data_IF_530626504440
#
_entry.id   IF_530626504440
#
_cell.length_a   1.000
_cell.length_b   1.000
_cell.length_c   1.000
_cell.angle_alpha   90.00
_cell.angle_beta   90.00
_cell.angle_gamma   90.00
#
_symmetry.space_group_name_H-M   'P 1'
#
loop_
_entity.id
_entity.type
_entity.pdbx_description
1 polymer ?
#
# COMPACT_ATOMS: atom_id res chain seq x y z
N UNK A 1 -6.04 -15.20 -29.81
CA UNK A 1 -6.12 -15.76 -28.26
C UNK A 1 -6.95 -16.03 -27.92
N UNK A 2 -7.23 -17.37 -27.94
CA UNK A 2 -8.38 -18.29 -27.52
C UNK A 2 -8.57 -18.67 -26.03
N UNK A 3 -9.96 -17.53 -25.03
CA UNK A 3 -9.93 -18.04 -23.70
C UNK A 3 -11.09 -19.14 -23.45
N UNK A 4 -10.89 -20.18 -22.44
CA UNK A 4 -12.30 -20.96 -21.76
C UNK A 4 -11.82 -20.81 -20.27
N UNK A 5 -12.91 -20.61 -19.74
CA UNK A 5 -13.29 -20.91 -18.41
C UNK A 5 -12.27 -19.88 -17.61
N UNK A 6 -12.82 -18.36 -18.09
CA UNK A 6 -11.54 -17.60 -17.44
C UNK A 6 -10.09 -17.41 -17.69
N UNK A 7 -9.42 -18.77 -18.35
CA UNK A 7 -8.06 -18.77 -18.42
C UNK A 7 -7.91 -18.56 -19.81
N UNK A 8 -6.68 -18.08 -20.17
CA UNK A 8 -6.10 -18.21 -21.73
C UNK A 8 -5.48 -19.94 -21.76
N UNK A 9 -6.69 -20.69 -22.70
CA UNK A 9 -6.43 -21.76 -23.40
C UNK A 9 -5.52 -22.17 -24.38
N UNK A 10 -4.92 -21.04 -25.47
CA UNK A 10 -4.20 -20.96 -26.65
C UNK A 10 -3.74 -19.55 -27.31
N UNK A 11 -2.64 -19.48 -28.09
CA UNK A 11 -1.79 -18.20 -28.28
C UNK A 11 -1.58 -19.07 -29.65
N UNK A 12 -2.47 -18.72 -30.77
CA UNK A 12 -2.34 -19.19 -32.34
C UNK A 12 -2.74 -18.18 -33.23
N UNK A 13 -1.78 -18.24 -34.22
CA UNK A 13 -1.94 -17.50 -35.71
C UNK A 13 -3.06 -17.19 -36.65
N UNK A 14 -4.21 -18.75 -36.48
CA UNK A 14 -5.46 -19.01 -36.92
C UNK A 14 -6.03 -19.81 -35.55
N UNK A 15 -7.25 -19.81 -35.67
CA UNK A 15 -7.95 -20.04 -34.94
C UNK A 15 -9.32 -20.79 -35.90
N UNK A 16 -9.93 -22.44 -35.97
CA UNK A 16 -11.14 -22.51 -36.92
C UNK A 16 -12.07 -22.84 -35.53
N UNK A 17 -11.42 -22.99 -34.12
CA UNK A 17 -12.00 -23.28 -33.12
C UNK A 17 -13.73 -22.71 -33.20
N UNK A 18 -14.81 -23.31 -32.69
CA UNK A 18 -15.85 -22.83 -32.59
C UNK A 18 -15.76 -21.98 -31.70
N UNK A 19 -16.35 -20.62 -31.71
CA UNK A 19 -16.54 -19.40 -30.24
C UNK A 19 -17.82 -18.91 -29.95
N UNK A 20 -17.81 -18.82 -28.28
CA UNK A 20 -18.98 -18.65 -28.34
C UNK A 20 -19.09 -16.36 -28.53
N UNK A 21 -17.78 -16.54 -28.25
CA UNK A 21 -17.68 -14.83 -28.19
C UNK A 21 -16.62 -14.12 -28.92
N UNK A 22 -16.66 -13.64 -29.63
CA UNK A 22 -15.33 -13.14 -30.96
C UNK A 22 -15.10 -11.74 -30.29
N UNK A 23 -13.89 -11.11 -29.72
CA UNK A 23 -14.04 -9.71 -30.11
C UNK A 23 -12.59 -9.25 -30.73
N UNK A 24 -13.21 -8.42 -31.78
CA UNK A 24 -12.23 -7.67 -32.99
C UNK A 24 -10.96 -6.96 -32.15
N UNK A 25 -9.86 -7.34 -32.15
CA UNK A 25 -8.37 -6.45 -31.98
C UNK A 25 -7.71 -6.08 -33.22
N UNK A 26 -8.38 -6.21 -34.60
CA UNK A 26 -7.94 -5.52 -35.28
C UNK A 26 -7.02 -4.35 -35.34
N UNK A 27 -5.43 -4.23 -35.81
CA UNK A 27 -4.94 -2.53 -35.24
C UNK A 27 -5.51 -2.05 -33.46
N UNK A 28 -5.33 -2.98 -32.97
CA UNK A 28 -5.57 -2.85 -31.49
C UNK A 28 -4.13 -3.05 -31.31
N UNK A 29 -3.79 -3.08 -29.54
CA UNK A 29 -2.65 -3.73 -28.61
C UNK A 29 -3.68 -4.56 -27.57
N UNK A 30 -2.97 -5.80 -27.65
CA UNK A 30 -3.64 -6.66 -25.92
C UNK A 30 -3.03 -6.88 -24.99
N UNK A 31 -2.98 -5.98 -23.76
CA UNK A 31 -2.50 -6.36 -22.88
C UNK A 31 -2.69 -7.26 -21.86
N UNK A 32 -1.68 -8.00 -21.12
CA UNK A 32 -2.73 -8.61 -20.44
C UNK A 32 -3.15 -7.32 -18.91
N UNK A 33 -4.03 -7.73 -17.97
CA UNK A 33 -4.88 -7.19 -17.28
C UNK A 33 -4.04 -5.82 -16.42
N UNK A 34 -4.05 -5.01 -16.18
CA UNK A 34 -3.11 -4.28 -15.01
C UNK A 34 -3.41 -4.66 -13.79
N UNK A 35 -2.30 -4.68 -12.82
CA UNK A 35 -2.62 -4.62 -11.29
C UNK A 35 -2.11 -3.10 -10.46
N UNK A 36 -3.26 -2.87 -10.30
CA UNK A 36 -2.88 -1.86 -8.83
C UNK A 36 -2.88 -2.07 -7.81
N UNK A 37 -1.60 -1.92 -7.04
CA UNK A 37 -1.55 -2.62 -6.17
C UNK A 37 -1.81 -1.46 -4.97
N UNK A 38 -1.72 -0.17 -5.13
CA UNK A 38 -2.19 0.73 -4.50
C UNK A 38 -3.62 1.91 -4.56
N UNK A 39 -4.78 0.82 -3.96
CA UNK A 39 -5.89 1.62 -4.31
C UNK A 39 -6.37 1.89 -2.96
N UNK A 40 -7.32 3.29 -2.88
CA UNK A 40 -8.14 3.84 -1.36
C UNK A 40 -9.58 4.06 -1.83
N UNK A 41 -10.36 2.82 -1.17
CA UNK A 41 -11.68 2.75 -1.79
C UNK A 41 -12.63 3.78 -0.60
N UNK A 42 -11.54 3.61 0.82
CA UNK A 42 -12.24 4.38 2.03
C UNK A 42 -13.85 3.51 2.05
N UNK A 43 -13.41 2.54 1.93
CA UNK A 43 -15.05 1.36 2.08
C UNK A 43 -14.61 0.50 3.05
N UNK A 44 -15.59 0.09 4.29
CA UNK A 44 -16.48 1.27 5.59
C UNK A 44 -15.57 2.19 5.56
N UNK A 45 -16.74 3.35 6.18
CA UNK A 45 -16.10 4.90 6.97
C UNK A 45 -16.37 6.02 5.99
N UNK A 46 -15.42 6.48 5.14
CA UNK A 46 -15.09 7.63 4.26
C UNK A 46 -15.81 7.43 2.94
N UNK A 47 -17.00 6.88 2.72
CA UNK A 47 -17.25 6.34 1.40
C UNK A 47 -18.11 7.75 0.89
N UNK A 48 -18.13 8.82 1.20
CA UNK A 48 -18.02 9.89 0.64
C UNK A 48 -17.32 10.57 -0.53
N UNK A 49 -15.91 9.32 -0.05
CA UNK A 49 -14.58 10.18 -0.74
C UNK A 49 -14.54 9.14 -2.08
N UNK A 50 -14.60 8.58 -1.99
CA UNK A 50 -14.79 6.95 -2.61
C UNK A 50 -15.50 6.09 -2.37
N UNK A 51 -15.97 4.49 -2.93
CA UNK A 51 -16.26 3.69 -2.33
C UNK A 51 -15.90 1.89 -3.53
N UNK A 52 -16.07 0.71 -2.83
CA UNK A 52 -15.28 -0.32 -3.88
C UNK A 52 -15.71 -0.38 -4.89
N UNK A 53 -17.20 -0.27 -4.97
CA UNK A 53 -17.68 -0.64 -6.56
C UNK A 53 -17.12 0.13 -7.45
N UNK A 54 -17.59 1.55 -6.90
CA UNK A 54 -17.29 3.06 -7.81
C UNK A 54 -15.70 2.41 -8.19
N UNK A 55 -14.46 2.01 -7.47
CA UNK A 55 -13.43 1.89 -7.60
C UNK A 55 -13.12 0.76 -8.13
N UNK A 56 -13.42 -0.17 -7.74
CA UNK A 56 -13.32 -1.19 -9.29
C UNK A 56 -13.83 -1.19 -10.73
N UNK A 57 -15.23 -0.23 -10.66
CA UNK A 57 -15.59 0.22 -12.07
C UNK A 57 -14.36 0.74 -12.71
N UNK A 58 -14.11 2.01 -12.20
CA UNK A 58 -13.01 2.61 -12.60
C UNK A 58 -11.66 1.72 -13.28
N UNK A 59 -11.54 1.03 -12.27
CA UNK A 59 -9.92 0.48 -12.56
C UNK A 59 -10.23 -0.60 -14.01
N UNK A 60 -11.65 -1.28 -13.81
CA UNK A 60 -12.09 -1.99 -15.10
C UNK A 60 -12.10 -1.30 -16.45
N UNK A 61 -12.73 0.17 -16.48
CA UNK A 61 -12.37 0.90 -17.36
C UNK A 61 -11.61 1.16 -18.06
N UNK A 62 -10.47 1.86 -16.81
CA UNK A 62 -8.89 2.48 -16.92
C UNK A 62 -8.01 0.63 -17.75
N UNK A 63 -8.76 -0.70 -17.78
CA UNK A 63 -7.62 -1.60 -18.07
C UNK A 63 -7.16 -2.28 -16.69
N UNK A 64 -7.49 -1.71 -15.92
CA UNK A 64 -6.71 -2.83 -14.41
C UNK A 64 -8.17 -3.71 -14.37
N UNK A 65 -7.47 -4.98 -14.33
CA UNK A 65 -8.47 -6.08 -14.18
C UNK A 65 -7.90 -7.04 -12.29
N UNK A 66 -7.42 -6.29 -11.83
CA UNK A 66 -6.94 -6.90 -10.24
C UNK A 66 -6.34 -5.33 -9.60
N UNK A 67 -6.80 -4.81 -8.40
CA UNK A 67 -6.56 -4.02 -7.56
C UNK A 67 -6.18 -4.29 -6.11
N UNK A 68 -5.07 -3.65 -5.33
CA UNK A 68 -4.92 -4.07 -3.91
C UNK A 68 -5.58 -2.68 -3.25
N UNK A 69 -6.45 -3.13 -2.51
CA UNK A 69 -7.14 -2.25 -1.47
C UNK A 69 -6.05 -1.84 -0.27
N UNK A 70 -5.58 -0.40 -0.10
CA UNK A 70 -4.84 -0.12 1.58
C UNK A 70 -5.73 -0.17 2.38
N UNK A 71 -5.76 -0.34 3.70
CA UNK A 71 -6.17 -0.25 4.74
C UNK A 71 -6.99 0.81 5.33
N UNK A 72 -6.89 1.76 4.55
CA UNK A 72 -7.57 3.28 4.89
C UNK A 72 -8.93 3.40 4.84
N UNK A 73 -9.55 2.23 5.62
CA UNK A 73 -10.77 2.26 5.70
C UNK A 73 -11.35 2.31 7.41
N UNK A 74 -12.73 1.98 7.74
CA UNK A 74 -13.34 2.19 9.49
C UNK A 74 -14.32 1.15 9.56
N UNK A 75 -13.54 -0.17 10.39
CA UNK A 75 -12.46 -0.06 10.66
C UNK A 75 -11.39 -0.44 10.31
N UNK A 76 -9.91 -0.36 9.65
CA UNK A 76 -9.23 -1.10 8.97
C UNK A 76 -8.75 -2.42 9.29
N UNK A 77 -8.30 -3.21 8.48
CA UNK A 77 -7.66 -4.34 8.22
C UNK A 77 -6.97 -5.03 9.31
N UNK A 78 -7.45 -5.09 10.50
CA UNK A 78 -6.26 -5.24 11.53
C UNK A 78 -5.69 -6.39 11.95
N UNK A 79 -6.76 -7.11 11.73
CA UNK A 79 -7.18 -9.01 12.45
C UNK A 79 -7.88 -9.68 11.22
N UNK A 80 -7.80 -11.12 11.30
CA UNK A 80 -8.14 -11.85 10.24
C UNK A 80 -9.49 -12.02 9.99
N UNK A 81 -10.46 -11.57 11.58
CA UNK A 81 -12.12 -11.47 11.22
C UNK A 81 -11.98 -10.34 10.44
N UNK A 82 -11.71 -8.72 10.23
CA UNK A 82 -11.81 -7.97 9.66
C UNK A 82 -12.04 -8.18 8.17
N UNK A 83 -10.68 -9.18 8.31
CA UNK A 83 -10.44 -9.42 6.63
C UNK A 83 -10.98 -10.24 5.92
N UNK A 84 -11.56 -11.23 6.53
CA UNK A 84 -13.22 -12.04 6.19
C UNK A 84 -14.20 -11.41 6.30
N UNK A 85 -14.54 -10.58 6.35
CA UNK A 85 -15.79 -9.87 6.76
C UNK A 85 -15.42 -8.76 5.74
N UNK A 86 -14.51 -8.00 5.21
CA UNK A 86 -13.84 -7.34 3.95
C UNK A 86 -13.90 -7.85 2.76
N UNK A 87 -13.64 -9.07 2.79
CA UNK A 87 -13.39 -9.91 1.97
C UNK A 87 -14.56 -10.51 1.02
N UNK A 88 -15.51 -10.72 2.15
CA UNK A 88 -17.29 -10.68 1.83
C UNK A 88 -17.89 -9.78 1.48
N UNK A 89 -17.75 -8.54 2.06
CA UNK A 89 -18.12 -7.47 1.29
C UNK A 89 -17.95 -7.29 0.25
N UNK A 90 -16.36 -6.78 -0.10
CA UNK A 90 -15.84 -6.42 -1.50
C UNK A 90 -16.21 -7.22 -2.65
N UNK A 91 -16.25 -8.65 -2.25
CA UNK A 91 -17.05 -9.79 -3.59
C UNK A 91 -18.34 -9.15 -4.30
N UNK A 92 -19.28 -8.98 -2.72
CA UNK A 92 -20.32 -8.61 -3.63
C UNK A 92 -20.73 -7.88 -4.86
N UNK A 93 -19.63 -6.67 -4.52
CA UNK A 93 -19.82 -5.59 -5.38
C UNK A 93 -18.83 -5.37 -6.47
N UNK A 94 -17.79 -5.87 -6.22
CA UNK A 94 -16.34 -5.90 -7.01
C UNK A 94 -16.57 -6.29 -8.53
N UNK A 95 -16.60 -5.21 -9.10
CA UNK A 95 -16.01 -5.16 -10.90
C UNK A 95 -14.73 -5.90 -11.41
N UNK A 96 -13.76 -5.89 -10.51
CA UNK A 96 -12.53 -6.43 -11.11
C UNK A 96 -11.88 -7.12 -10.02
N UNK A 97 -10.76 -8.34 -10.11
CA UNK A 97 -10.28 -9.33 -9.08
C UNK A 97 -9.66 -7.85 -8.27
N UNK A 98 -9.61 -8.63 -6.42
CA UNK A 98 -9.05 -7.75 -5.82
C UNK A 98 -8.13 -8.77 -4.73
N UNK A 99 -7.58 -7.61 -3.71
CA UNK A 99 -6.67 -8.06 -2.44
C UNK A 99 -6.86 -7.23 -1.55
N UNK A 100 -6.59 -7.55 -0.32
CA UNK A 100 -6.77 -6.55 0.63
C UNK A 100 -5.40 -6.54 1.30
N UNK A 101 -4.82 -5.18 1.80
CA UNK A 101 -3.90 -4.87 2.71
C UNK A 101 -4.47 -5.27 4.00
N UNK A 102 -3.73 -5.21 4.59
CA UNK A 102 -3.64 -5.38 6.26
C UNK A 102 -3.15 -4.07 6.68
N UNK A 103 -2.94 -3.51 8.42
CA UNK A 103 -2.92 -2.91 8.51
C UNK A 103 -1.91 -3.09 9.83
N UNK A 104 -0.18 -2.49 9.78
CA UNK A 104 0.59 -2.93 10.97
C UNK A 104 0.37 -1.25 11.51
N UNK A 105 -0.27 -1.45 13.25
CA UNK A 105 -0.47 -1.14 14.06
C UNK A 105 0.62 -1.30 15.44
N UNK A 106 1.95 -0.91 15.23
CA UNK A 106 2.74 -1.59 16.27
C UNK A 106 2.46 -2.59 17.06
N UNK A 107 2.85 -2.42 18.57
CA UNK A 107 2.33 -3.20 19.65
C UNK A 107 0.58 -3.76 20.20
N UNK A 108 0.28 -2.54 19.30
CA UNK A 108 -1.46 -2.92 19.18
C UNK A 108 -1.65 -4.08 18.61
N UNK A 109 -1.22 -4.68 17.15
CA UNK A 109 -1.70 -5.77 16.49
C UNK A 109 -0.62 -6.54 16.21
N UNK A 110 0.63 -6.49 16.74
CA UNK A 110 1.74 -6.90 16.68
C UNK A 110 1.60 -8.64 16.24
N UNK A 111 0.60 -8.89 17.47
CA UNK A 111 0.58 -10.99 17.35
C UNK A 111 -0.34 -11.33 16.21
N UNK A 112 -1.13 -10.33 16.00
CA UNK A 112 -2.39 -10.57 14.68
C UNK A 112 -1.94 -10.51 13.06
N UNK A 113 -0.39 -9.94 13.28
CA UNK A 113 0.07 -9.76 11.68
C UNK A 113 0.60 -10.95 11.03
N UNK A 114 1.14 -12.23 11.75
CA UNK A 114 1.21 -13.12 10.95
C UNK A 114 -0.31 -14.27 10.40
N UNK A 115 -1.61 -13.99 11.81
CA UNK A 115 -2.87 -14.27 11.60
C UNK A 115 -3.21 -14.12 9.99
N UNK A 116 -2.87 -12.55 10.02
CA UNK A 116 -3.71 -12.00 8.59
C UNK A 116 -2.86 -12.23 7.55
N UNK A 117 -1.78 -12.57 7.09
CA UNK A 117 -1.41 -13.14 6.31
C UNK A 117 -1.59 -14.88 6.22
N UNK A 118 -1.90 -15.16 6.90
CA UNK A 118 -2.54 -16.97 7.06
C UNK A 118 -3.92 -16.71 6.65
N UNK A 119 -4.60 -15.81 6.72
CA UNK A 119 -5.93 -15.49 6.05
C UNK A 119 -6.25 -15.11 4.84
N UNK A 120 -5.20 -14.09 4.21
CA UNK A 120 -4.71 -13.86 2.98
C UNK A 120 -4.44 -12.51 2.54
N UNK A 121 -4.09 -11.37 3.29
CA UNK A 121 -3.72 -10.48 3.04
C UNK A 121 -2.13 -10.25 1.83
N UNK A 122 -2.30 -9.52 1.20
CA UNK A 122 -1.20 -9.23 0.15
C UNK A 122 -0.03 -8.69 0.78
N UNK A 123 -0.48 -8.15 1.83
CA UNK A 123 0.98 -7.18 2.42
C UNK A 123 0.31 -6.68 4.05
N UNK A 124 1.16 -6.02 5.11
CA UNK A 124 0.74 -5.10 5.55
C UNK A 124 1.30 -3.80 5.59
N UNK A 125 0.27 -2.67 5.50
CA UNK A 125 0.76 -1.13 5.42
C UNK A 125 1.10 -0.92 6.47
N UNK A 126 2.18 -0.10 6.92
CA UNK A 126 2.67 0.63 7.41
C UNK A 126 2.84 2.45 7.11
N UNK A 127 2.67 2.94 8.23
CA UNK A 127 2.23 4.54 7.94
C UNK A 127 3.83 5.25 8.52
N UNK A 128 4.51 5.05 7.96
CA UNK A 128 5.88 5.22 8.91
C UNK A 128 6.12 7.00 8.74
N UNK A 129 6.21 7.63 10.20
CA UNK A 129 6.44 8.52 9.89
C UNK A 129 5.25 9.77 10.67
N UNK A 130 4.07 9.64 10.53
CA UNK A 130 2.70 9.59 10.50
C UNK A 130 1.89 9.28 11.80
N UNK A 131 1.22 10.09 12.79
CA UNK A 131 0.21 10.21 13.88
C UNK A 131 -0.89 9.13 13.08
N UNK A 132 -1.71 8.47 14.05
CA UNK A 132 -2.92 7.61 13.40
C UNK A 132 -3.88 8.29 14.61
N UNK A 133 -5.49 8.86 14.26
CA UNK A 133 -5.89 9.21 15.07
C UNK A 133 -6.59 7.75 16.14
N UNK A 134 -6.73 7.73 17.30
CA UNK A 134 -6.85 6.45 18.13
C UNK A 134 -8.37 6.06 17.64
N UNK A 135 -9.14 6.50 17.39
CA UNK A 135 -10.72 5.60 17.21
C UNK A 135 -10.49 5.26 15.72
N UNK A 136 -10.76 6.12 14.95
CA UNK A 136 -10.65 6.08 13.41
C UNK A 136 -9.43 5.52 13.11
N UNK A 137 -8.03 4.95 13.13
CA UNK A 137 -6.74 4.98 12.98
C UNK A 137 -6.74 5.60 11.48
N UNK A 138 -7.37 7.04 11.00
CA UNK A 138 -7.02 7.72 9.80
C UNK A 138 -5.58 8.45 10.22
N UNK A 139 -5.21 8.83 9.01
CA UNK A 139 -3.47 9.32 8.53
C UNK A 139 -4.37 10.84 9.61
N UNK A 140 -3.24 11.50 10.44
CA UNK A 140 -3.04 12.58 10.98
C UNK A 140 -2.59 13.09 10.48
N UNK A 141 -2.51 13.96 9.28
CA UNK A 141 -1.13 14.26 8.39
C UNK A 141 -0.32 16.00 9.43
N UNK A 142 -1.10 16.78 10.44
CA UNK A 142 -1.22 18.09 10.63
C UNK A 142 -1.62 17.99 12.16
N UNK A 143 -0.35 17.75 12.98
CA UNK A 143 -0.85 17.01 15.04
C UNK A 143 -1.44 18.73 15.07
N UNK A 144 -1.56 19.26 14.81
CA UNK A 144 -1.89 20.51 15.32
C UNK A 144 -3.81 20.84 14.92
N UNK A 145 -4.04 19.51 14.41
CA UNK A 145 -5.22 19.89 13.85
C UNK A 145 -6.21 18.95 14.72
N UNK A 146 -4.88 17.99 15.98
CA UNK A 146 -6.03 17.16 16.65
C UNK A 146 -5.94 17.28 18.05
N UNK A 147 -6.40 16.50 18.85
CA UNK A 147 -5.61 16.83 20.37
C UNK A 147 -5.00 15.80 20.54
N UNK A 148 -3.99 15.35 21.44
CA UNK A 148 -2.75 15.05 21.94
C UNK A 148 -3.33 12.86 22.11
N UNK A 149 -4.39 13.36 23.13
CA UNK A 149 -5.42 11.91 23.53
C UNK A 149 -5.65 11.47 22.50
N UNK A 150 -5.92 12.24 21.54
CA UNK A 150 -6.49 11.24 20.26
C UNK A 150 -5.28 10.64 19.60
N UNK A 151 -4.15 11.08 19.68
CA UNK A 151 -3.36 10.46 18.87
C UNK A 151 -2.72 9.04 19.16
N UNK A 152 -2.20 8.54 18.25
CA UNK A 152 -1.21 7.14 18.31
C UNK A 152 0.08 8.06 17.63
N UNK A 153 1.35 7.76 18.13
CA UNK A 153 2.30 7.98 17.78
C UNK A 153 2.86 7.77 16.50
N UNK A 154 3.50 7.61 15.58
CA UNK A 154 4.37 7.28 14.78
C UNK A 154 5.14 6.17 15.47
N UNK A 155 5.25 5.22 14.73
CA UNK A 155 5.52 3.87 15.15
C UNK A 155 7.56 4.52 15.63
N UNK A 156 7.93 3.71 16.45
CA UNK A 156 9.66 3.95 16.72
C UNK A 156 10.64 2.79 15.71
N UNK A 157 11.42 2.99 15.29
CA UNK A 157 12.34 2.19 14.47
C UNK A 157 12.32 1.04 15.15
N UNK A 158 12.49 0.70 16.25
CA UNK A 158 12.34 -0.71 16.98
C UNK A 158 10.89 -1.20 17.31
N UNK A 159 9.90 -0.51 16.70
CA UNK A 159 8.48 -1.57 16.73
C UNK A 159 8.59 -1.39 15.61
N UNK A 160 8.95 -0.57 13.96
CA UNK A 160 9.50 -1.15 13.11
C UNK A 160 10.13 -2.62 12.77
N UNK A 161 11.05 -2.64 13.47
CA UNK A 161 11.57 -4.20 13.40
C UNK A 161 11.06 -5.03 13.72
N UNK A 162 10.37 -4.74 14.92
CA UNK A 162 9.47 -6.05 15.32
C UNK A 162 8.32 -6.46 14.64
N UNK A 163 7.77 -5.28 13.90
CA UNK A 163 6.71 -5.79 12.52
C UNK A 163 7.58 -6.58 11.66
N UNK A 164 8.42 -5.86 11.49
CA UNK A 164 9.20 -6.49 10.37
C UNK A 164 9.82 -8.07 10.74
N UNK A 165 10.15 -8.51 11.97
CA UNK A 165 9.97 -9.60 12.31
C UNK A 165 9.10 -10.50 12.31
N UNK A 166 7.81 -9.81 12.73
CA UNK A 166 6.80 -10.51 12.81
C UNK A 166 6.43 -10.98 11.37
N UNK A 167 6.32 -9.88 10.49
CA UNK A 167 6.01 -10.31 9.42
C UNK A 167 7.13 -11.03 8.60
N UNK A 168 8.51 -11.26 8.68
CA UNK A 168 9.50 -12.36 8.26
C UNK A 168 8.93 -13.77 8.75
N UNK A 169 8.31 -13.94 9.71
CA UNK A 169 8.09 -15.24 9.99
C UNK A 169 6.91 -15.94 9.12
N UNK A 170 6.06 -15.51 8.64
CA UNK A 170 5.22 -16.12 7.41
C UNK A 170 5.90 -15.57 6.15
N UNK A 171 6.97 -14.89 6.18
CA UNK A 171 7.19 -14.72 4.58
C UNK A 171 6.55 -13.42 3.90
N UNK A 172 5.92 -13.06 4.44
CA UNK A 172 5.07 -11.67 4.15
C UNK A 172 5.79 -10.15 3.84
N UNK A 173 5.26 -9.04 3.59
CA UNK A 173 5.53 -8.00 2.77
C UNK A 173 5.06 -7.09 3.85
N UNK A 174 5.83 -5.91 4.21
CA UNK A 174 5.81 -4.83 4.77
C UNK A 174 5.75 -3.40 3.56
N UNK A 175 4.57 -3.24 3.35
CA UNK A 175 4.94 -2.05 2.73
C UNK A 175 4.63 -0.98 3.26
N UNK A 176 5.52 0.05 3.02
CA UNK A 176 5.77 1.58 4.02
C UNK A 176 5.65 2.73 3.19
N UNK A 177 5.15 3.59 3.81
CA UNK A 177 5.13 5.31 3.62
C UNK A 177 5.87 5.34 3.93
N UNK A 178 7.33 6.12 3.43
CA UNK A 178 8.51 6.49 3.93
C UNK A 178 8.88 7.86 3.82
N UNK A 179 8.64 8.89 4.87
CA UNK A 179 8.73 9.90 5.27
C UNK A 179 9.91 10.02 6.61
N UNK A 180 10.75 10.25 6.83
CA UNK A 180 11.24 10.92 8.09
C UNK A 180 10.75 11.99 8.69
N UNK A 181 9.76 11.74 9.84
CA UNK A 181 9.35 12.69 10.78
C UNK A 181 10.32 13.66 11.25
N UNK A 182 11.70 13.53 11.69
CA UNK A 182 12.53 14.08 12.65
C UNK A 182 12.92 15.44 11.60
N UNK A 183 13.11 14.43 9.89
CA UNK A 183 13.73 15.74 8.63
C UNK A 183 12.80 16.42 8.34
N UNK A 184 11.29 16.17 9.07
CA UNK A 184 9.95 16.83 8.47
C UNK A 184 10.35 18.19 9.73
N UNK A 185 10.15 17.71 10.53
CA UNK A 185 10.06 18.89 11.66
C UNK A 185 11.47 19.55 12.25
N UNK A 186 11.98 18.91 12.08
CA UNK A 186 13.15 19.96 11.66
C UNK A 186 12.88 21.02 10.83
N UNK A 187 12.55 20.64 9.71
CA UNK A 187 12.38 21.68 8.33
C UNK A 187 11.15 22.53 8.95
N UNK A 188 10.07 22.34 9.65
CA UNK A 188 8.68 22.89 10.04
C UNK A 188 9.56 24.07 10.69
N UNK A 189 9.89 23.10 11.70
CA UNK A 189 10.74 24.12 12.96
C UNK A 189 11.23 25.29 12.41
N UNK A 190 12.47 25.19 11.42
CA UNK A 190 12.98 26.44 10.33
C UNK A 190 12.00 27.24 9.86
N UNK A 191 10.79 27.03 9.37
CA UNK A 191 9.71 27.94 8.74
C UNK A 191 9.68 28.44 9.87
N UNK A 192 9.19 28.01 11.09
CA UNK A 192 8.75 28.62 12.08
C UNK A 192 7.18 29.58 12.26
N UNK A 193 6.80 28.80 10.81
CA UNK A 193 5.19 29.35 10.64
C UNK A 193 4.24 28.56 10.17
N UNK A 194 2.92 28.19 9.98
CA UNK A 194 2.22 27.48 8.80
C UNK A 194 3.07 27.37 7.44
N UNK A 195 2.29 26.08 6.76
CA UNK A 195 3.17 26.01 5.57
C UNK A 195 1.88 27.07 4.84
N UNK A 196 2.06 28.31 4.05
CA UNK A 196 1.43 28.87 3.41
C UNK A 196 1.78 28.45 1.63
N UNK A 197 2.10 27.71 1.14
CA UNK A 197 2.29 27.18 -0.80
C UNK A 197 2.44 25.76 -0.84
N UNK A 198 2.26 25.09 -1.74
CA UNK A 198 2.55 24.30 -2.10
C UNK A 198 4.36 24.10 -2.61
N UNK A 199 4.81 25.30 -2.49
CA UNK A 199 6.36 24.88 -2.77
C UNK A 199 6.69 24.66 -1.68
N UNK A 200 6.79 25.46 -0.48
CA UNK A 200 6.56 25.22 0.71
C UNK A 200 6.51 23.75 1.44
N UNK A 201 5.43 22.72 1.17
CA UNK A 201 5.24 21.73 1.40
C UNK A 201 6.26 20.78 0.67
N UNK A 202 6.49 21.03 -0.63
CA UNK A 202 7.71 20.29 -0.85
C UNK A 202 8.74 20.21 -0.37
N UNK A 203 9.64 21.75 -0.17
CA UNK A 203 10.65 22.03 0.62
C UNK A 203 10.60 21.28 2.24
N UNK A 204 8.98 21.27 2.64
CA UNK A 204 9.53 20.40 4.31
C UNK A 204 9.63 18.68 4.11
N UNK A 205 8.60 18.32 3.06
CA UNK A 205 8.64 16.84 2.56
C UNK A 205 9.69 16.55 2.04
N UNK A 206 10.87 16.74 2.08
CA UNK A 206 12.16 16.77 0.93
C UNK A 206 12.32 15.07 0.69
N UNK A 207 12.85 15.57 -0.52
CA UNK A 207 13.97 13.74 -0.61
C UNK A 207 14.78 13.33 0.33
N UNK A 208 14.99 14.17 1.10
CA UNK A 208 15.88 13.62 2.04
C UNK A 208 14.99 13.38 3.32
N UNK A 209 13.71 13.46 3.25
CA UNK A 209 13.04 13.21 4.50
C UNK A 209 12.64 11.56 3.97
N UNK A 210 12.27 11.40 2.83
CA UNK A 210 12.05 10.22 1.86
C UNK A 210 12.98 9.01 2.16
N UNK A 211 14.54 9.59 1.66
CA UNK A 211 15.82 9.10 1.45
C UNK A 211 16.36 8.36 2.74
N UNK A 212 15.98 9.18 3.90
CA UNK A 212 16.19 8.69 5.06
C UNK A 212 15.73 7.57 5.54
N UNK A 213 14.28 7.57 5.53
CA UNK A 213 13.09 6.78 5.82
C UNK A 213 13.45 5.09 5.21
N UNK A 214 13.82 5.68 3.88
CA UNK A 214 13.64 3.82 2.62
C UNK A 214 15.23 3.90 3.54
N UNK A 215 16.50 4.38 3.56
CA UNK A 215 17.41 3.93 3.97
C UNK A 215 17.38 3.14 5.06
N UNK A 216 16.59 3.44 6.32
CA UNK A 216 16.07 2.85 7.52
C UNK A 216 15.43 1.61 7.05
N UNK A 217 14.50 1.62 6.20
CA UNK A 217 13.72 0.26 6.46
C UNK A 217 14.77 -0.48 5.48
N UNK A 218 15.91 -0.32 4.72
CA UNK A 218 16.62 -1.48 3.99
C UNK A 218 17.52 -2.00 4.93
N UNK A 219 17.86 -1.32 6.03
CA UNK A 219 19.10 -1.65 7.29
C UNK A 219 17.92 -2.71 8.24
N UNK A 220 16.18 -2.04 8.35
CA UNK A 220 15.66 -3.00 8.99
C UNK A 220 14.87 -4.30 7.90
N UNK A 221 15.20 -4.07 6.82
CA UNK A 221 14.72 -4.91 6.02
C UNK A 221 15.82 -6.27 5.93
N UNK A 222 16.71 -5.66 5.95
CA UNK A 222 18.49 -6.64 6.05
C UNK A 222 18.63 -7.54 7.52
N UNK A 223 18.13 -6.60 8.04
CA UNK A 223 18.19 -7.38 10.07
C UNK A 223 17.19 -8.26 10.23
N UNK A 224 15.65 -8.76 9.66
CA UNK A 224 14.97 -9.15 9.70
C UNK A 224 14.60 -10.07 8.89
N UNK A 225 14.99 -9.88 7.80
CA UNK A 225 15.51 -10.85 6.29
C UNK A 225 13.68 -10.62 5.27
N UNK A 226 12.90 -9.64 6.32
CA UNK A 226 11.62 -9.54 5.78
C UNK A 226 11.59 -8.28 4.55
N UNK A 227 10.02 -9.04 3.50
CA UNK A 227 10.11 -8.39 2.49
C UNK A 227 10.00 -6.89 2.54
N UNK A 228 10.12 -5.76 2.48
CA UNK A 228 9.77 -4.28 1.92
C UNK A 228 9.92 -3.95 1.01
N UNK A 229 8.57 -2.96 0.94
CA UNK A 229 8.10 -2.41 -0.29
C UNK A 229 8.05 -0.91 -0.10
N UNK A 230 8.77 -0.01 -0.56
CA UNK A 230 8.38 1.38 -0.53
C UNK A 230 7.62 1.75 -1.79
N UNK A 231 6.22 2.02 -0.65
CA UNK A 231 5.00 2.65 -1.77
C UNK A 231 5.56 4.13 -2.46
N UNK A 232 4.67 4.83 -3.05
CA UNK A 232 4.89 5.81 -3.92
C UNK A 232 6.26 6.76 -4.18
N UNK A 233 7.32 6.04 -3.97
CA UNK A 233 8.58 7.24 -4.58
C UNK A 233 8.19 7.93 -5.00
N UNK A 234 8.65 9.52 -5.12
CA UNK A 234 8.43 10.53 -5.31
C UNK A 234 10.33 10.83 -5.94
N UNK A 235 11.35 10.24 -5.76
CA UNK A 235 12.43 10.92 -5.81
C UNK A 235 13.31 9.87 -6.36
N UNK A 236 14.11 10.45 -7.18
CA UNK A 236 15.40 9.42 -7.81
C UNK A 236 16.37 9.65 -6.84
N UNK A 237 16.32 10.11 -5.28
CA UNK A 237 17.07 9.96 -4.28
C UNK A 237 16.24 8.72 -3.84
N UNK A 238 15.55 8.53 -3.34
CA UNK A 238 14.88 7.37 -2.89
C UNK A 238 15.08 6.21 -3.96
N UNK A 239 14.63 6.36 -4.78
CA UNK A 239 15.27 5.22 -6.09
C UNK A 239 17.13 4.77 -5.98
N UNK A 240 17.87 5.72 -5.50
CA UNK A 240 19.10 5.49 -5.82
C UNK A 240 19.36 4.31 -4.54
N UNK A 241 18.69 4.83 -2.96
CA UNK A 241 18.94 3.57 -1.90
C UNK A 241 18.05 2.56 -1.87
N UNK A 242 17.14 2.53 -2.76
CA UNK A 242 16.26 1.19 -3.30
C UNK A 242 16.91 0.35 -3.82
N UNK A 243 17.75 0.90 -5.51
CA UNK A 243 18.86 0.28 -6.07
C UNK A 243 20.06 -0.11 -4.77
N UNK A 244 20.44 0.54 -4.28
CA UNK A 244 21.91 0.40 -3.39
C UNK A 244 21.43 -1.15 -2.48
N UNK A 245 20.19 -0.97 -2.01
CA UNK A 245 19.80 -2.15 -1.19
C UNK A 245 19.79 -3.50 -1.81
N UNK A 246 19.13 -3.21 -2.94
CA UNK A 246 18.93 -4.47 -3.67
C UNK A 246 20.11 -4.98 -4.27
N UNK A 247 20.95 -4.28 -4.51
CA UNK A 247 22.29 -4.79 -5.26
C UNK A 247 23.31 -5.57 -3.65
N UNK A 248 23.03 -5.01 -2.36
CA UNK A 248 23.49 -5.57 -1.75
C UNK A 248 22.86 -7.09 -0.98
N UNK A 249 21.28 -7.43 -2.02
CA UNK A 249 20.55 -8.56 -2.09
C UNK A 249 19.78 -8.22 -0.71
N UNK A 250 19.09 -7.05 -0.26
CA UNK A 250 18.54 -6.75 0.47
C UNK A 250 16.69 -7.35 -0.25
N UNK A 251 15.83 -7.65 0.36
CA UNK A 251 14.22 -7.42 -0.18
C UNK A 251 13.67 -6.94 0.22
N UNK A 252 14.21 -5.48 -1.13
CA UNK A 252 13.26 -4.37 -1.03
C UNK A 252 13.06 -4.09 -2.10
N UNK A 253 11.69 -3.34 -2.51
CA UNK A 253 10.85 -3.52 -3.69
C UNK A 253 10.49 -1.79 -3.62
N UNK A 254 10.23 -1.32 -4.49
CA UNK A 254 9.38 0.21 -4.62
C UNK A 254 8.37 0.67 -6.06
N UNK A 255 7.64 1.12 -5.81
CA UNK A 255 6.66 1.87 -7.05
C UNK A 255 6.86 3.40 -6.87
N UNK A 256 5.89 3.78 -7.92
CA UNK A 256 6.28 5.57 -8.20
C UNK A 256 4.76 5.56 -8.68
#
# INVERSE_FOLDING_TARGET
>A
MLCRDGVIESVDDSTTSSVDCEIDARNLLVFPGFIDPHVHSRDPGLTHKEDFEHSTRAAAAGGITTLFEMPNAIPPVANAAIFEQRAEQHARVAFVDFGLWGIALGQENLGDLADLFRAGVVGVKLFWGYALHRETRMLVYNLADESPDKLVPPPSNGDVLEICRAVASVDGLVGAHCEDRAVIEAAESRLGRPIASYSEMLEIRSDTAEAVAIAVGAELSATSGCRFHVVHTASARGIRVVRRAQADGVRLSAET
#
